data_IF_621134610867
#
_entry.id   IF_621134610867
#
_cell.length_a   1.000
_cell.length_b   1.000
_cell.length_c   1.000
_cell.angle_alpha   90.00
_cell.angle_beta   90.00
_cell.angle_gamma   90.00
#
_symmetry.space_group_name_H-M   'P 1'
#
loop_
_entity.id
_entity.type
_entity.pdbx_description
1 polymer ?
#
# COMPACT_ATOMS: atom_id res chain seq x y z
N UNK A 1 -1.69 20.31 -11.48
CA UNK A 1 -2.73 21.54 -12.26
C UNK A 1 -3.44 22.12 -11.14
N UNK A 2 -3.19 23.62 -11.22
CA UNK A 2 -4.46 23.81 -10.89
C UNK A 2 -5.31 24.82 -11.50
N UNK A 3 -6.77 24.94 -11.50
CA UNK A 3 -7.73 25.32 -12.52
C UNK A 3 -8.90 25.86 -11.05
N UNK A 4 -9.09 27.17 -11.43
CA UNK A 4 -10.00 27.91 -10.46
C UNK A 4 -9.66 27.54 -8.80
N UNK A 5 -10.24 26.67 -8.17
CA UNK A 5 -10.21 26.85 -7.12
C UNK A 5 -9.99 25.24 -6.81
N UNK A 6 -9.33 24.37 -7.49
CA UNK A 6 -9.55 22.50 -7.70
C UNK A 6 -8.08 22.50 -7.92
N UNK A 7 -7.29 21.35 -7.21
CA UNK A 7 -5.97 21.32 -7.65
C UNK A 7 -6.02 20.32 -8.13
N UNK A 8 -5.89 19.74 -9.75
CA UNK A 8 -5.93 18.70 -10.55
C UNK A 8 -4.87 17.64 -10.07
N UNK A 9 -4.33 16.15 -9.83
CA UNK A 9 -3.18 15.69 -10.06
C UNK A 9 -3.83 14.07 -11.00
N UNK A 10 -2.74 14.09 -11.51
CA UNK A 10 -3.12 12.57 -12.87
C UNK A 10 -1.88 12.38 -12.33
N UNK A 11 -2.02 10.87 -12.51
CA UNK A 11 -1.08 9.61 -12.69
C UNK A 11 -1.20 8.53 -13.73
N UNK A 12 -0.61 8.66 -14.47
CA UNK A 12 -0.35 7.76 -15.53
C UNK A 12 0.28 6.55 -15.47
N UNK A 13 -0.44 5.00 -15.48
CA UNK A 13 -0.19 4.01 -15.28
C UNK A 13 -0.21 3.33 -16.74
N UNK A 14 1.19 3.12 -17.35
CA UNK A 14 2.06 2.55 -18.64
C UNK A 14 0.91 0.67 -18.91
N UNK A 15 1.26 0.22 -17.47
CA UNK A 15 1.31 -1.47 -17.45
C UNK A 15 -0.44 -1.90 -17.87
N UNK A 16 -0.08 -3.01 -18.49
CA UNK A 16 -1.23 -3.97 -18.53
C UNK A 16 -1.92 -4.91 -17.48
N UNK A 17 -1.23 -4.26 -16.48
CA UNK A 17 -1.12 -5.57 -15.49
C UNK A 17 -2.84 -5.42 -14.28
N UNK A 18 -3.07 -4.58 -13.73
CA UNK A 18 -4.07 -4.90 -12.72
C UNK A 18 -4.50 -3.21 -13.01
N UNK A 19 -6.15 -3.31 -13.30
CA UNK A 19 -6.67 -1.99 -13.14
C UNK A 19 -6.38 -1.57 -11.72
N UNK A 20 -6.29 0.07 -11.81
CA UNK A 20 -6.16 0.94 -10.23
C UNK A 20 -7.01 1.97 -10.44
N UNK A 21 -8.02 2.31 -9.42
CA UNK A 21 -8.67 3.11 -9.43
C UNK A 21 -8.68 4.03 -8.64
N UNK A 22 -8.77 5.60 -8.86
CA UNK A 22 -8.73 6.38 -8.33
C UNK A 22 -9.20 6.98 -7.12
N UNK A 23 -10.28 6.59 -7.01
CA UNK A 23 -11.76 6.10 -5.78
C UNK A 23 -11.03 5.67 -4.26
N UNK A 24 -11.24 6.31 -3.17
CA UNK A 24 -10.35 6.47 -2.37
C UNK A 24 -8.79 5.89 -2.50
N UNK A 25 -7.94 6.08 -3.40
CA UNK A 25 -6.56 5.55 -3.70
C UNK A 25 -5.61 6.20 -2.89
N UNK A 26 -5.10 5.63 -1.91
CA UNK A 26 -4.26 6.42 -0.83
C UNK A 26 -3.15 7.03 -1.72
N UNK A 27 -2.35 6.12 -3.02
CA UNK A 27 -0.95 6.58 -3.16
C UNK A 27 -1.61 8.19 -4.32
N UNK A 28 -2.60 8.28 -4.66
CA UNK A 28 -3.49 9.23 -5.20
C UNK A 28 -3.65 10.72 -3.44
N UNK A 29 -3.99 10.33 -2.67
CA UNK A 29 -4.61 10.99 -1.65
C UNK A 29 -2.77 11.50 -0.99
N UNK A 30 -1.85 11.00 -1.14
CA UNK A 30 -0.56 11.21 -0.87
C UNK A 30 0.34 12.43 -1.27
N UNK A 31 0.07 11.86 -3.19
CA UNK A 31 0.49 12.87 -3.90
C UNK A 31 -0.37 14.24 -3.98
N UNK A 32 -1.26 14.29 -3.65
CA UNK A 32 -2.18 15.64 -3.40
C UNK A 32 -1.94 16.29 -2.11
N UNK A 33 -1.55 15.53 -1.00
CA UNK A 33 -0.87 15.91 0.26
C UNK A 33 0.34 17.01 -0.10
N UNK A 34 1.24 16.03 -0.49
CA UNK A 34 2.13 16.59 -1.40
C UNK A 34 2.50 17.92 -2.01
N UNK A 35 1.44 17.36 -2.95
CA UNK A 35 1.42 18.70 -4.23
C UNK A 35 0.06 20.37 -2.61
N UNK A 36 -0.60 19.73 -1.94
CA UNK A 36 -0.55 21.15 -1.27
C UNK A 36 0.35 21.34 -0.40
N UNK A 37 1.07 20.78 0.24
CA UNK A 37 2.31 21.55 0.72
C UNK A 37 3.03 22.33 -0.10
N UNK A 38 4.09 22.02 -1.45
CA UNK A 38 4.49 22.77 -1.90
C UNK A 38 3.77 23.92 -2.69
N UNK A 39 2.18 23.80 -2.84
CA UNK A 39 1.66 24.97 -3.69
C UNK A 39 0.64 26.18 -2.94
N UNK A 40 0.66 25.35 -1.81
CA UNK A 40 0.01 25.71 -0.82
C UNK A 40 0.39 27.23 -0.38
N UNK A 41 1.83 27.48 -0.18
CA UNK A 41 2.05 29.00 0.24
C UNK A 41 2.35 29.47 -1.18
N UNK A 42 1.82 29.23 -1.84
CA UNK A 42 1.92 30.05 -3.22
C UNK A 42 0.37 30.86 -3.37
N UNK A 43 -0.34 29.65 -3.51
CA UNK A 43 -2.03 30.19 -3.16
C UNK A 43 -3.23 30.01 -2.28
N UNK A 44 -2.35 29.81 -0.81
CA UNK A 44 -3.18 29.93 -0.04
C UNK A 44 -4.43 29.34 -0.15
N UNK A 45 -5.64 30.06 0.99
CA UNK A 45 -7.06 29.51 0.60
C UNK A 45 -7.48 29.29 -0.52
N UNK A 46 -7.10 29.85 -2.03
CA UNK A 46 -7.88 29.46 -3.09
C UNK A 46 -8.17 27.81 -3.25
N UNK A 47 -7.22 27.18 -2.82
CA UNK A 47 -7.46 25.57 -3.54
C UNK A 47 -8.48 24.89 -2.54
N UNK A 48 -9.51 24.88 -2.64
CA UNK A 48 -10.83 24.15 -1.63
C UNK A 48 -10.75 22.54 -2.16
N UNK A 49 -10.80 21.77 -3.43
CA UNK A 49 -10.89 20.93 -3.63
C UNK A 49 -9.77 20.38 -4.36
N UNK A 50 -9.35 19.06 -4.49
CA UNK A 50 -8.42 18.34 -4.74
C UNK A 50 -9.31 16.90 -6.10
N UNK A 51 -9.19 17.65 -7.08
CA UNK A 51 -9.10 16.33 -8.09
C UNK A 51 -8.27 15.16 -8.12
N UNK A 52 -8.46 14.00 -8.71
CA UNK A 52 -7.44 13.09 -8.36
C UNK A 52 -7.65 12.02 -9.79
N UNK A 53 -7.26 11.74 -10.65
CA UNK A 53 -6.99 10.91 -11.73
C UNK A 53 -6.11 9.67 -11.82
N UNK A 54 -6.23 8.36 -12.44
CA UNK A 54 -5.63 7.74 -12.79
C UNK A 54 -5.66 7.64 -14.11
N UNK A 55 -4.71 7.61 -15.09
CA UNK A 55 -5.29 7.24 -16.45
C UNK A 55 -4.16 5.83 -17.00
N UNK A 56 -4.96 4.73 -17.52
CA UNK A 56 -4.39 3.50 -17.94
C UNK A 56 -4.41 3.13 -19.27
N UNK A 57 -4.49 4.23 -20.16
CA UNK A 57 -5.02 3.90 -21.69
C UNK A 57 -4.61 2.42 -22.67
N UNK A 58 -4.06 1.47 -21.80
CA UNK A 58 -3.46 0.40 -22.34
C UNK A 58 -4.82 -0.34 -21.98
N UNK A 59 -5.43 -0.23 -20.70
CA UNK A 59 -6.69 -1.23 -20.18
C UNK A 59 -7.94 0.01 -20.06
N UNK A 60 -8.06 0.98 -20.41
CA UNK A 60 -9.31 1.93 -20.41
C UNK A 60 -9.15 2.72 -21.58
N UNK A 61 -9.99 3.73 -21.95
CA UNK A 61 -10.13 4.72 -22.82
C UNK A 61 -9.85 5.80 -21.41
N UNK A 62 -10.89 5.79 -20.77
CA UNK A 62 -11.74 6.70 -19.66
C UNK A 62 -10.46 6.62 -18.48
N UNK A 63 -10.11 7.57 -18.40
CA UNK A 63 -9.83 8.02 -16.53
C UNK A 63 -10.37 7.46 -15.65
N UNK A 64 -10.36 7.03 -14.54
CA UNK A 64 -10.46 6.68 -13.37
C UNK A 64 -10.46 8.08 -12.21
N UNK A 65 -11.36 8.57 -11.72
CA UNK A 65 -11.42 9.97 -11.40
C UNK A 65 -11.85 9.86 -9.91
N UNK A 66 -11.48 10.83 -8.53
CA UNK A 66 -11.86 10.69 -7.35
C UNK A 66 -11.34 12.35 -7.12
N UNK A 67 -12.74 13.02 -6.15
CA UNK A 67 -12.48 14.10 -5.64
C UNK A 67 -12.72 14.27 -4.25
N UNK A 68 -12.21 14.89 -3.21
CA UNK A 68 -12.17 15.58 -2.25
C UNK A 68 -12.06 16.82 -1.73
N UNK A 69 -12.78 17.29 -0.52
CA UNK A 69 -12.46 18.42 -0.08
C UNK A 69 -10.77 18.87 0.38
N UNK A 70 -10.37 19.30 0.61
CA UNK A 70 -8.93 20.12 0.86
C UNK A 70 -9.32 19.66 2.61
N UNK A 71 -10.04 19.82 3.00
CA UNK A 71 -10.53 19.63 5.03
C UNK A 71 -10.06 18.27 5.20
N UNK A 72 -11.20 17.52 4.00
CA UNK A 72 -11.57 16.14 4.02
C UNK A 72 -10.03 15.52 3.72
N UNK A 73 -9.19 15.76 2.66
CA UNK A 73 -7.67 15.27 2.24
C UNK A 73 -6.71 15.20 3.79
N UNK A 74 -7.17 16.56 4.44
CA UNK A 74 -6.53 17.34 5.76
C UNK A 74 -6.23 16.26 6.92
N UNK A 75 -7.92 15.50 6.92
CA UNK A 75 -8.62 14.92 8.08
C UNK A 75 -7.85 13.62 7.68
N UNK A 76 -8.09 12.93 6.42
CA UNK A 76 -7.79 11.46 5.99
C UNK A 76 -5.95 11.56 6.61
N UNK A 77 -5.42 12.69 5.88
CA UNK A 77 -3.70 12.80 6.29
C UNK A 77 -3.33 12.88 7.44
N UNK A 78 -3.98 13.39 8.54
CA UNK A 78 -3.83 13.48 9.85
C UNK A 78 -4.14 11.66 10.41
N UNK A 79 -5.01 10.87 10.03
CA UNK A 79 -5.60 9.90 10.44
C UNK A 79 -4.74 8.69 10.32
N UNK A 80 -3.69 8.63 8.88
CA UNK A 80 -2.90 7.96 8.79
C UNK A 80 -1.48 8.01 9.32
N UNK A 81 -1.14 9.14 9.92
CA UNK A 81 0.11 9.36 10.52
C UNK A 81 0.67 8.50 11.74
N UNK A 82 -0.17 8.06 12.66
CA UNK A 82 -0.22 6.77 13.35
C UNK A 82 0.42 5.67 12.94
N UNK A 83 -0.55 5.02 11.70
CA UNK A 83 -0.26 3.89 11.16
C UNK A 83 1.41 4.01 10.36
N UNK A 84 1.45 5.29 9.57
CA UNK A 84 2.91 5.44 9.21
C UNK A 84 4.13 5.49 10.01
N UNK A 85 3.71 5.79 11.02
CA UNK A 85 4.82 5.92 12.27
C UNK A 85 5.49 4.90 13.24
N UNK A 86 4.21 3.94 13.16
CA UNK A 86 4.23 2.36 13.46
C UNK A 86 5.14 1.21 11.74
N UNK A 87 4.46 2.20 11.15
CA UNK A 87 5.39 0.91 9.99
C UNK A 87 6.95 1.65 9.99
N UNK A 88 6.97 3.30 10.10
CA UNK A 88 8.62 3.59 10.05
C UNK A 88 9.28 3.53 11.19
N UNK A 89 9.31 2.50 12.71
CA UNK A 89 9.74 2.53 13.70
C UNK A 89 9.61 0.79 13.78
N UNK A 90 9.03 0.57 13.40
CA UNK A 90 8.44 -0.85 13.33
C UNK A 90 8.61 -1.51 14.53
N UNK A 91 7.89 -2.99 14.73
CA UNK A 91 8.27 -3.89 14.15
C UNK A 91 6.86 -4.69 13.14
N UNK A 92 5.91 -3.48 13.40
CA UNK A 92 4.79 -3.86 12.53
C UNK A 92 4.05 -4.88 12.69
N UNK A 93 2.49 -5.10 12.55
CA UNK A 93 2.17 -6.66 12.25
C UNK A 93 1.99 -6.95 11.04
N UNK A 94 2.11 -8.48 11.01
CA UNK A 94 2.24 -9.03 9.65
C UNK A 94 0.92 -9.39 9.32
N UNK A 95 0.07 -8.54 8.29
CA UNK A 95 -1.35 -8.74 7.89
C UNK A 95 -1.59 -9.38 6.46
N UNK A 96 -1.26 -10.83 6.40
CA UNK A 96 -1.42 -11.38 5.07
C UNK A 96 -2.63 -11.15 3.84
N UNK A 97 -2.46 -10.94 3.10
CA UNK A 97 -3.55 -10.47 2.35
C UNK A 97 -3.22 -10.79 0.89
N UNK A 98 -4.31 -10.28 0.14
CA UNK A 98 -3.88 -10.21 -1.61
C UNK A 98 -2.62 -9.51 -1.87
N UNK A 99 -2.29 -8.56 -0.95
CA UNK A 99 -1.10 -7.75 -1.21
C UNK A 99 -0.05 -8.58 -1.13
N UNK A 100 0.05 -9.57 -0.51
CA UNK A 100 1.27 -10.41 -0.34
C UNK A 100 1.71 -10.41 -2.04
N UNK A 101 0.85 -11.21 -2.87
CA UNK A 101 1.19 -11.28 -4.29
C UNK A 101 2.47 -10.66 -5.07
N UNK A 102 2.68 -9.27 -4.89
CA UNK A 102 3.35 -8.49 -4.71
C UNK A 102 4.62 -8.46 -3.71
N UNK A 103 4.44 -9.33 -2.87
CA UNK A 103 5.54 -8.87 -1.24
C UNK A 103 7.03 -9.78 -1.83
N UNK A 104 8.25 -9.22 -1.80
CA UNK A 104 9.61 -9.56 -2.13
C UNK A 104 9.65 -10.87 -1.22
N UNK A 105 9.41 -10.97 -0.37
CA UNK A 105 9.47 -11.74 0.82
C UNK A 105 8.68 -12.70 0.94
N UNK A 106 7.69 -12.69 -0.19
CA UNK A 106 6.22 -14.03 0.06
C UNK A 106 7.01 -15.13 0.01
N UNK A 107 7.85 -15.54 -0.27
CA UNK A 107 8.34 -17.21 -0.78
C UNK A 107 8.32 -17.87 1.15
N UNK A 108 9.34 -17.05 1.91
CA UNK A 108 10.06 -17.31 3.11
C UNK A 108 9.05 -16.38 3.95
N UNK A 109 8.31 -16.37 3.99
CA UNK A 109 6.85 -15.50 4.85
C UNK A 109 5.81 -16.67 5.67
N UNK A 110 6.35 -16.55 6.81
CA UNK A 110 5.63 -18.12 7.67
C UNK A 110 4.17 -17.15 7.84
N UNK A 111 3.94 -16.07 7.99
CA UNK A 111 2.88 -15.53 7.89
C UNK A 111 1.36 -15.69 6.66
N UNK A 112 2.47 -15.27 6.07
CA UNK A 112 1.40 -15.71 4.50
C UNK A 112 1.31 -16.86 4.55
N UNK A 113 2.39 -17.90 4.82
CA UNK A 113 2.00 -19.72 4.77
C UNK A 113 1.00 -20.05 5.61
N UNK A 114 1.24 -19.56 6.76
CA UNK A 114 -0.25 -20.09 7.55
C UNK A 114 -1.39 -19.61 7.19
N UNK A 115 -1.51 -18.12 6.72
CA UNK A 115 -3.01 -17.19 5.98
C UNK A 115 -3.63 -18.25 4.80
N UNK A 116 -2.55 -18.68 3.93
CA UNK A 116 -2.64 -19.27 2.22
C UNK A 116 -2.82 -20.68 2.66
N UNK A 117 -2.22 -21.26 3.05
CA UNK A 117 -2.06 -22.80 3.68
C UNK A 117 -2.91 -23.50 4.54
N UNK A 118 -3.41 -22.57 4.94
CA UNK A 118 -4.26 -22.90 6.26
C UNK A 118 -3.56 -24.16 7.27
N UNK A 119 -2.50 -24.57 7.06
CA UNK A 119 -2.16 -25.25 8.17
C UNK A 119 -1.40 -24.66 9.28
N UNK A 120 -1.82 -24.89 10.46
CA UNK A 120 -2.06 -24.64 11.62
C UNK A 120 -0.54 -25.12 12.19
N UNK A 121 0.34 -25.95 11.94
CA UNK A 121 1.53 -26.10 12.02
C UNK A 121 2.44 -25.38 12.44
N UNK A 122 2.05 -24.20 11.77
CA UNK A 122 3.50 -23.02 10.95
C UNK A 122 2.92 -22.06 12.07
N UNK A 123 1.97 -21.70 12.80
CA UNK A 123 1.83 -21.01 14.07
C UNK A 123 3.08 -20.48 14.79
N UNK A 124 3.67 -22.15 14.80
CA UNK A 124 4.67 -21.70 16.13
C UNK A 124 6.23 -22.43 15.59
N UNK A 125 6.12 -21.63 14.20
CA UNK A 125 7.51 -21.77 13.83
C UNK A 125 8.41 -20.89 14.62
N UNK A 126 9.83 -21.28 15.20
CA UNK A 126 10.72 -20.36 15.69
C UNK A 126 11.58 -20.14 14.57
N UNK A 127 12.45 -19.01 14.37
CA UNK A 127 13.10 -18.86 13.44
C UNK A 127 14.73 -19.95 13.73
N UNK A 128 14.81 -20.68 12.24
CA UNK A 128 15.75 -21.18 12.39
C UNK A 128 17.27 -21.05 12.71
N UNK A 129 17.08 -20.05 13.31
CA UNK A 129 18.79 -19.03 13.71
C UNK A 129 18.78 -18.39 15.00
N UNK A 130 18.17 -18.80 15.73
CA UNK A 130 18.00 -18.24 17.52
C UNK A 130 17.97 -16.57 17.72
N UNK A 131 17.98 -15.79 16.48
CA UNK A 131 18.09 -14.38 16.49
C UNK A 131 17.02 -14.07 16.43
N UNK A 132 16.28 -13.62 17.47
CA UNK A 132 15.08 -12.42 17.07
C UNK A 132 15.59 -11.17 16.89
N UNK A 133 16.00 -10.79 15.74
CA UNK A 133 15.99 -9.37 15.50
C UNK A 133 14.17 -9.16 15.40
N UNK A 134 14.13 -8.43 16.49
CA UNK A 134 12.87 -7.46 16.35
C UNK A 134 12.12 -6.88 15.39
N UNK A 135 11.14 -7.54 14.82
CA UNK A 135 10.38 -6.79 13.67
C UNK A 135 10.68 -7.63 12.13
N UNK A 136 11.05 -9.02 12.18
CA UNK A 136 10.99 -9.36 11.24
C UNK A 136 9.95 -10.46 11.17
N UNK A 137 9.06 -10.96 10.11
CA UNK A 137 8.80 -11.98 10.05
C UNK A 137 9.40 -13.41 10.22
N UNK A 138 8.58 -14.46 10.69
CA UNK A 138 9.54 -15.47 10.80
C UNK A 138 9.91 -16.01 9.62
N UNK A 139 11.19 -16.23 8.83
CA UNK A 139 11.36 -17.09 7.78
C UNK A 139 10.86 -18.23 7.92
N UNK A 140 10.29 -19.21 6.90
CA UNK A 140 10.42 -20.11 6.80
C UNK A 140 12.19 -21.28 6.21
N UNK A 141 12.51 -22.46 7.28
CA UNK A 141 13.85 -23.01 6.68
C UNK A 141 13.24 -23.77 5.31
N UNK A 142 14.73 -23.89 5.15
CA UNK A 142 14.41 -24.31 3.70
C UNK A 142 13.43 -25.55 3.72
N UNK A 143 13.97 -26.21 4.64
CA UNK A 143 13.43 -27.77 5.10
C UNK A 143 11.58 -27.39 5.14
N UNK A 144 11.17 -26.36 5.84
CA UNK A 144 9.89 -26.02 5.85
C UNK A 144 9.52 -25.68 4.31
N UNK A 145 10.17 -24.96 3.49
CA UNK A 145 9.82 -24.65 2.17
C UNK A 145 9.83 -25.93 1.51
N UNK A 146 10.42 -27.06 1.34
CA UNK A 146 10.05 -28.40 1.42
C UNK A 146 9.19 -29.34 1.36
N UNK A 147 8.86 -29.45 2.46
CA UNK A 147 7.63 -29.71 2.90
C UNK A 147 6.42 -29.64 1.96
N UNK A 148 6.09 -27.68 2.04
CA UNK A 148 5.23 -27.51 1.64
C UNK A 148 5.08 -27.15 0.04
N UNK A 149 6.34 -27.35 -0.42
CA UNK A 149 6.27 -27.76 -1.83
C UNK A 149 5.47 -29.27 -2.31
N UNK A 150 5.80 -30.44 -1.52
CA UNK A 150 6.00 -31.46 -1.66
C UNK A 150 4.24 -31.86 -1.56
N UNK A 151 3.53 -30.74 -0.50
CA UNK A 151 2.01 -31.23 -0.26
C UNK A 151 1.33 -29.93 -0.76
N UNK A 152 2.24 -29.32 -1.83
CA UNK A 152 1.23 -29.00 -3.05
C UNK A 152 0.97 -29.35 -4.35
N UNK A 153 1.12 -30.86 -4.33
CA UNK A 153 0.83 -31.72 -5.59
C UNK A 153 -0.37 -32.07 -5.33
#
# INVERSE_FOLDING_TARGET
MIGGDTLHITDYKHGKGVPVSAENNPQMRLYALGALKLYGPIYGDQIKWVSMGICQPRLSQEASEDALSVDDLLAWGESIKPLAKEAYDGPGTFCPGEHCRFCKGKAQCAARAAFFTGFEDFKNLTPANGSREIGKSPCLSDAEVGDLLIQAE
#
